data_IF_580128340142
#
_entry.id   IF_580128340142
#
_cell.length_a   1.000
_cell.length_b   1.000
_cell.length_c   1.000
_cell.angle_alpha   90.00
_cell.angle_beta   90.00
_cell.angle_gamma   90.00
#
_symmetry.space_group_name_H-M   'P 1'
#
loop_
_entity.id
_entity.type
_entity.pdbx_description
1 polymer ?
#
# COMPACT_ATOMS: atom_id res chain seq x y z
N UNK A 1 3.09 7.25 -1.48
CA UNK A 1 3.93 6.64 -1.84
C UNK A 1 4.45 6.42 -2.85
N UNK A 2 5.70 6.29 -2.99
CA UNK A 2 6.38 6.23 -4.25
C UNK A 2 7.06 5.40 -5.11
N UNK A 3 6.83 5.56 -6.09
CA UNK A 3 7.09 3.75 -7.05
C UNK A 3 8.37 4.68 -8.04
N UNK A 4 9.52 3.75 -8.09
CA UNK A 4 10.44 3.44 -8.74
C UNK A 4 11.01 2.92 -10.08
N UNK A 5 11.02 2.65 -10.76
CA UNK A 5 11.15 1.75 -11.68
C UNK A 5 12.58 0.98 -11.74
N UNK A 6 12.81 -0.27 -11.79
CA UNK A 6 13.75 -0.83 -11.72
C UNK A 6 13.70 -1.97 -13.13
N UNK A 7 15.30 -2.14 -13.32
CA UNK A 7 15.84 -2.88 -14.77
C UNK A 7 16.74 -4.07 -13.58
N UNK A 8 16.26 -5.38 -13.98
CA UNK A 8 16.48 -6.35 -12.96
C UNK A 8 16.98 -7.36 -14.21
N UNK A 9 18.20 -7.86 -13.71
CA UNK A 9 19.12 -8.73 -15.19
C UNK A 9 18.71 -10.07 -14.32
N UNK A 10 18.38 -11.05 -15.02
CA UNK A 10 17.72 -12.12 -14.41
C UNK A 10 19.52 -13.24 -14.82
N UNK A 11 19.16 -13.95 -14.31
CA UNK A 11 20.40 -15.19 -13.93
C UNK A 11 20.84 -15.74 -15.78
N UNK A 12 19.73 -15.85 -16.51
CA UNK A 12 19.79 -15.93 -18.43
C UNK A 12 20.72 -14.49 -18.44
N UNK A 13 20.69 -13.62 -18.17
CA UNK A 13 21.43 -12.18 -18.49
C UNK A 13 19.83 -11.68 -18.79
N UNK A 14 18.40 -11.98 -19.00
CA UNK A 14 17.37 -11.21 -19.68
C UNK A 14 17.51 -10.55 -18.67
N UNK A 15 16.81 -8.99 -18.93
CA UNK A 15 16.22 -7.90 -18.56
C UNK A 15 14.79 -8.13 -17.90
N UNK A 16 14.84 -8.29 -16.55
CA UNK A 16 13.21 -7.87 -15.88
C UNK A 16 12.80 -6.36 -15.80
N UNK A 17 11.45 -6.18 -16.20
CA UNK A 17 11.16 -4.87 -15.39
C UNK A 17 10.15 -4.95 -14.54
N UNK A 18 10.66 -4.29 -13.31
CA UNK A 18 10.07 -4.33 -11.94
C UNK A 18 9.78 -2.53 -11.66
N UNK A 19 9.24 -2.37 -10.92
CA UNK A 19 9.02 -1.51 -10.25
C UNK A 19 8.32 -1.32 -8.43
N UNK A 20 9.53 -0.69 -7.99
CA UNK A 20 9.60 -0.91 -6.22
C UNK A 20 8.55 0.57 -5.44
N UNK A 21 7.67 -0.11 -5.09
CA UNK A 21 7.02 0.85 -4.28
C UNK A 21 6.82 0.77 -3.00
N UNK A 22 7.04 2.12 -2.23
CA UNK A 22 7.58 2.33 -0.74
C UNK A 22 6.73 3.62 -0.14
N UNK A 23 6.54 3.32 1.19
CA UNK A 23 5.76 4.42 1.94
C UNK A 23 6.13 5.53 1.67
N UNK A 24 5.20 6.34 1.82
CA UNK A 24 5.53 8.12 1.12
C UNK A 24 6.28 8.74 2.31
N UNK A 25 6.01 8.40 3.75
CA UNK A 25 6.57 8.81 4.90
C UNK A 25 8.02 8.37 5.78
N UNK A 26 8.29 7.09 5.35
CA UNK A 26 9.00 6.13 6.41
C UNK A 26 10.21 5.29 5.24
N UNK A 27 11.64 4.92 5.40
CA UNK A 27 11.69 3.47 5.06
C UNK A 27 11.23 2.71 5.02
N UNK A 28 11.09 1.55 4.02
CA UNK A 28 10.45 0.28 4.47
C UNK A 28 11.14 -0.56 5.24
N UNK A 29 10.56 -1.13 6.04
CA UNK A 29 10.49 -1.94 7.55
C UNK A 29 10.99 -3.08 6.73
N UNK A 30 10.01 -3.31 6.28
CA UNK A 30 9.89 -5.18 5.26
C UNK A 30 10.35 -4.79 3.67
N UNK A 31 10.46 -6.09 3.08
CA UNK A 31 10.47 -6.06 1.67
C UNK A 31 9.45 -7.10 0.97
N UNK A 32 8.21 -7.08 0.13
CA UNK A 32 7.63 -7.67 -0.39
C UNK A 32 8.04 -7.97 -1.71
N UNK A 33 7.83 -9.25 -2.72
CA UNK A 33 7.72 -9.44 -4.14
C UNK A 33 6.21 -9.55 -4.11
N UNK A 34 5.85 -9.29 -5.61
CA UNK A 34 4.37 -9.70 -6.17
C UNK A 34 4.78 -10.59 -7.01
N UNK A 35 4.68 -11.49 -7.34
CA UNK A 35 3.94 -12.72 -8.53
C UNK A 35 2.65 -12.71 -9.10
N UNK A 36 3.05 -12.22 -9.68
CA UNK A 36 1.18 -11.85 -11.13
C UNK A 36 1.20 -13.33 -11.37
N UNK A 37 -0.29 -13.21 -12.18
CA UNK A 37 -0.66 -14.88 -12.83
C UNK A 37 -0.30 -14.76 -14.55
N UNK A 38 -0.04 -16.00 -14.59
CA UNK A 38 0.10 -16.06 -16.04
C UNK A 38 -0.01 -15.51 -17.63
N UNK A 39 -1.18 -14.86 -17.32
CA UNK A 39 -1.72 -14.09 -18.69
C UNK A 39 -1.39 -12.33 -18.47
N UNK A 40 -0.78 -11.63 -16.95
CA UNK A 40 -1.16 -10.57 -16.41
C UNK A 40 0.69 -9.87 -16.75
N UNK A 41 0.85 -8.80 -16.18
CA UNK A 41 1.59 -7.94 -16.06
C UNK A 41 1.73 -7.33 -14.34
N UNK A 42 2.76 -6.68 -14.03
CA UNK A 42 3.21 -6.24 -13.26
C UNK A 42 2.19 -4.82 -13.04
N UNK A 43 1.62 -4.15 -14.10
CA UNK A 43 1.03 -2.90 -14.06
C UNK A 43 -0.96 -3.43 -14.20
N UNK A 44 -1.26 -4.56 -14.18
CA UNK A 44 -2.32 -5.08 -13.71
C UNK A 44 -2.86 -4.50 -12.30
N UNK A 45 -4.24 -3.82 -12.28
CA UNK A 45 -4.98 -3.12 -11.51
C UNK A 45 -4.89 -3.78 -10.23
N UNK A 46 -5.31 -5.08 -10.21
CA UNK A 46 -4.61 -6.17 -9.10
C UNK A 46 -3.42 -5.84 -8.30
N UNK A 47 -2.86 -5.68 -8.97
CA UNK A 47 -1.24 -5.65 -8.58
C UNK A 47 -1.07 -4.48 -7.57
N UNK A 48 -1.24 -3.76 -8.73
CA UNK A 48 -1.12 -2.42 -8.01
C UNK A 48 -1.47 -1.80 -6.93
N UNK A 49 -3.21 -2.10 -6.55
CA UNK A 49 -3.55 -1.81 -5.49
C UNK A 49 -3.05 -2.98 -4.61
N UNK A 50 -2.82 -4.06 -4.39
CA UNK A 50 -2.32 -4.84 -3.45
C UNK A 50 -0.99 -4.31 -2.52
N UNK A 51 -0.17 -4.05 -3.91
CA UNK A 51 1.02 -3.51 -3.74
C UNK A 51 1.01 -1.71 -3.11
N UNK A 52 0.01 -1.42 -3.02
CA UNK A 52 -0.24 -0.37 -2.67
C UNK A 52 -0.98 0.21 -1.14
N UNK A 53 -1.80 -1.01 -1.20
CA UNK A 53 -2.05 -1.04 0.62
C UNK A 53 -1.08 -2.01 1.09
N UNK A 54 0.14 -2.60 0.97
CA UNK A 54 0.66 -2.61 1.51
C UNK A 54 1.56 -2.00 2.16
N UNK A 55 2.38 -0.77 1.37
CA UNK A 55 3.02 0.69 1.86
C UNK A 55 2.25 1.25 2.75
N UNK A 56 1.05 1.31 3.13
CA UNK A 56 0.35 1.56 3.91
C UNK A 56 0.98 0.93 5.04
N UNK A 57 1.56 -0.47 5.00
CA UNK A 57 1.51 -1.21 6.37
C UNK A 57 2.79 -1.54 6.52
N UNK A 58 4.13 -0.42 5.70
CA UNK A 58 5.05 -0.21 6.05
C UNK A 58 5.90 -0.79 5.28
N UNK A 59 5.67 -1.68 3.97
CA UNK A 59 6.21 -2.63 3.20
C UNK A 59 6.76 -1.76 2.34
N UNK A 60 7.86 -2.27 1.70
CA UNK A 60 8.27 -2.01 0.26
C UNK A 60 7.82 -2.97 -0.52
N UNK A 61 7.71 -2.77 -1.44
CA UNK A 61 6.56 -3.98 -2.61
C UNK A 61 7.46 -3.97 -4.04
N UNK A 62 8.06 -4.73 -4.39
CA UNK A 62 8.29 -4.92 -5.73
C UNK A 62 7.37 -6.01 -6.33
N UNK A 63 6.97 -5.03 -7.97
CA UNK A 63 6.32 -6.26 -8.58
C UNK A 63 6.77 -5.98 -9.98
N UNK A 64 7.29 -7.38 -10.28
CA UNK A 64 7.76 -7.34 -11.25
C UNK A 64 6.93 -8.31 -12.67
N UNK A 65 7.40 -8.14 -14.16
CA UNK A 65 7.03 -8.67 -15.13
C UNK A 65 8.27 -9.88 -15.31
N UNK A 66 7.55 -11.20 -15.22
CA UNK A 66 8.14 -12.43 -15.61
C UNK A 66 8.63 -12.17 -17.26
N UNK A 67 9.87 -12.82 -17.17
CA UNK A 67 10.73 -13.37 -18.49
C UNK A 67 9.75 -13.97 -19.76
N UNK A 68 9.88 -13.00 -20.77
CA UNK A 68 8.69 -13.19 -21.33
C UNK A 68 7.35 -12.25 -21.53
N UNK A 69 7.00 -12.00 -20.09
CA UNK A 69 5.90 -11.12 -20.31
C UNK A 69 5.60 -9.49 -20.08
N UNK A 70 4.68 -8.89 -20.30
CA UNK A 70 4.60 -7.40 -19.97
C UNK A 70 5.82 -6.66 -20.90
N UNK A 71 6.87 -6.23 -19.91
CA UNK A 71 8.11 -5.60 -20.34
C UNK A 71 9.26 -6.23 -20.20
N UNK A 72 8.93 -7.53 -19.75
CA UNK A 72 10.43 -7.96 -19.90
C UNK A 72 11.17 -8.71 -20.79
N UNK A 73 12.26 -8.78 -21.36
CA UNK A 73 12.69 -9.28 -22.41
C UNK A 73 12.71 -10.87 -22.14
N UNK A 74 12.69 -11.74 -22.95
CA UNK A 74 12.39 -13.33 -23.89
C UNK A 74 11.47 -13.37 -24.28
N UNK A 75 11.45 -14.84 -24.05
CA UNK A 75 9.70 -14.77 -25.22
C UNK A 75 9.58 -15.85 -24.23
N UNK A 76 7.85 -15.70 -24.79
CA UNK A 76 6.90 -16.50 -23.67
C UNK A 76 6.80 -17.88 -23.90
N UNK A 77 7.74 -18.48 -24.74
CA UNK A 77 7.88 -20.16 -24.62
C UNK A 77 8.49 -20.47 -23.29
N UNK A 78 9.79 -19.09 -23.04
CA UNK A 78 10.54 -19.62 -22.17
C UNK A 78 10.07 -19.35 -20.51
N UNK A 79 9.03 -18.77 -20.48
CA UNK A 79 8.27 -18.52 -19.43
C UNK A 79 7.74 -19.32 -18.42
N UNK A 80 8.01 -21.12 -18.60
CA UNK A 80 7.49 -22.06 -18.22
C UNK A 80 8.06 -22.06 -16.48
N UNK A 81 7.01 -22.99 -15.95
CA UNK A 81 6.66 -22.24 -14.43
C UNK A 81 8.59 -22.63 -14.05
N UNK A 82 9.33 -23.08 -13.71
CA UNK A 82 10.61 -23.83 -13.08
C UNK A 82 11.50 -21.64 -14.01
N UNK A 83 11.05 -21.08 -14.88
CA UNK A 83 11.76 -20.26 -15.22
C UNK A 83 10.95 -19.29 -14.33
N UNK A 84 10.24 -19.13 -14.45
CA UNK A 84 9.12 -17.74 -13.19
C UNK A 84 9.61 -18.09 -11.73
N UNK A 85 9.98 -19.32 -11.09
CA UNK A 85 10.45 -19.30 -9.83
C UNK A 85 11.92 -19.37 -9.74
N UNK A 86 12.56 -19.24 -10.61
CA UNK A 86 14.00 -18.83 -10.96
C UNK A 86 13.95 -17.33 -11.18
N UNK A 87 12.99 -16.72 -11.79
CA UNK A 87 12.70 -15.02 -11.70
C UNK A 87 12.36 -14.62 -10.30
N UNK A 88 11.59 -15.32 -9.39
CA UNK A 88 11.42 -14.81 -8.26
C UNK A 88 12.42 -14.47 -7.37
N UNK A 89 13.54 -15.82 -7.84
CA UNK A 89 14.66 -16.12 -6.82
C UNK A 89 15.51 -14.63 -7.81
N UNK A 90 16.39 -14.58 -8.64
CA UNK A 90 17.02 -13.38 -9.65
C UNK A 90 16.32 -11.86 -8.51
N UNK A 91 14.92 -12.06 -8.60
CA UNK A 91 14.49 -10.71 -7.89
C UNK A 91 14.29 -10.56 -6.30
N UNK A 92 14.60 -11.30 -5.68
CA UNK A 92 14.52 -11.42 -4.38
C UNK A 92 16.24 -11.42 -3.76
N UNK A 93 17.56 -11.97 -5.15
CA UNK A 93 18.72 -11.72 -4.26
C UNK A 93 19.11 -10.79 -5.23
N UNK A 94 18.04 -9.91 -6.19
CA UNK A 94 18.48 -8.38 -6.33
C UNK A 94 18.51 -7.77 -5.64
N UNK A 95 17.12 -7.50 -4.73
CA UNK A 95 16.56 -6.66 -3.19
C UNK A 95 17.86 -6.79 -2.19
N UNK A 96 18.28 -8.38 -1.76
CA UNK A 96 18.84 -8.48 -0.94
C UNK A 96 20.20 -7.83 -0.94
N UNK A 97 20.69 -7.56 -2.45
CA UNK A 97 22.03 -7.45 -2.77
C UNK A 97 21.27 -5.35 -2.73
N UNK A 98 20.74 -4.61 -2.93
CA UNK A 98 20.72 -3.45 -3.55
C UNK A 98 19.55 -2.33 -2.47
N UNK A 99 18.64 -3.38 -1.63
CA UNK A 99 18.08 -2.82 -0.64
C UNK A 99 18.01 -3.52 0.83
N UNK A 100 16.88 -4.37 0.82
CA UNK A 100 16.74 -5.20 2.40
C UNK A 100 16.47 -6.91 1.96
N UNK A 101 16.76 -7.82 2.08
CA UNK A 101 16.22 -9.00 1.32
C UNK A 101 14.31 -9.02 2.15
N UNK A 102 13.66 -9.34 1.19
CA UNK A 102 12.38 -9.89 1.30
C UNK A 102 12.21 -10.40 1.93
N UNK A 103 10.89 -10.47 2.92
CA UNK A 103 10.27 -11.33 3.66
C UNK A 103 9.37 -11.76 3.73
N UNK A 104 8.64 -11.02 2.78
CA UNK A 104 7.06 -11.88 2.10
C UNK A 104 7.05 -12.13 0.44
N UNK A 105 6.76 -12.90 -0.13
CA UNK A 105 6.26 -13.45 -1.10
C UNK A 105 4.37 -13.73 -1.22
N UNK A 106 4.42 -12.35 -2.39
CA UNK A 106 3.01 -12.70 -2.47
C UNK A 106 2.64 -13.62 -4.26
N UNK A 107 1.41 -13.95 -3.94
CA UNK A 107 1.24 -14.66 -5.58
C UNK A 107 -0.13 -14.98 -5.67
N UNK A 108 -0.21 -14.16 -7.22
CA UNK A 108 -1.61 -14.74 -7.61
C UNK A 108 -1.61 -15.40 -8.70
N UNK A 109 -2.46 -16.74 -8.84
CA UNK A 109 -2.76 -17.51 -9.49
C UNK A 109 -2.01 -18.56 -9.60
N UNK A 110 -1.48 -19.12 -10.69
CA UNK A 110 -0.07 -19.71 -10.84
C UNK A 110 1.22 -19.31 -10.18
N UNK A 111 1.47 -17.63 -10.13
CA UNK A 111 2.54 -16.72 -9.22
C UNK A 111 2.12 -17.27 -8.14
N UNK A 112 0.76 -17.68 -7.27
CA UNK A 112 0.78 -17.77 -5.78
C UNK A 112 1.91 -19.20 -5.90
N UNK A 113 1.59 -20.33 -6.77
CA UNK A 113 2.16 -21.60 -6.97
C UNK A 113 3.80 -21.37 -7.28
N UNK A 114 4.58 -20.42 -7.97
CA UNK A 114 5.52 -19.77 -8.12
C UNK A 114 6.20 -19.47 -6.78
N UNK A 115 5.47 -18.40 -5.88
CA UNK A 115 5.77 -18.08 -4.60
C UNK A 115 6.16 -18.92 -3.37
N UNK A 116 5.00 -19.97 -3.93
CA UNK A 116 5.03 -21.16 -2.77
C UNK A 116 6.64 -22.46 -2.64
N UNK A 117 6.85 -21.93 -4.01
CA UNK A 117 7.84 -22.82 -4.66
C UNK A 117 9.57 -21.96 -4.03
N UNK A 118 9.37 -20.78 -5.01
CA UNK A 118 10.47 -19.89 -4.22
C UNK A 118 10.76 -19.95 -3.00
N UNK A 119 9.68 -19.92 -2.27
CA UNK A 119 9.80 -19.51 -0.39
C UNK A 119 10.20 -20.58 0.05
N UNK A 120 10.04 -21.99 -0.61
CA UNK A 120 11.03 -23.27 -0.32
C UNK A 120 12.47 -23.34 -0.42
N UNK A 121 13.02 -22.24 -1.35
CA UNK A 121 14.58 -22.15 -1.40
C UNK A 121 15.12 -21.22 -1.07
N UNK A 122 14.10 -20.17 -0.48
CA UNK A 122 14.78 -18.90 0.16
C UNK A 122 14.34 -18.89 1.92
N UNK A 123 15.57 -18.91 1.99
CA UNK A 123 15.20 -18.80 3.76
C UNK A 123 15.13 -17.04 4.40
N UNK A 124 15.44 -16.43 3.71
CA UNK A 124 15.02 -14.87 4.50
C UNK A 124 14.03 -14.79 4.31
N UNK A 125 12.46 -15.56 3.47
CA UNK A 125 11.58 -15.28 3.24
C UNK A 125 10.66 -16.00 4.56
N UNK A 126 9.52 -14.94 5.17
CA UNK A 126 9.17 -15.34 6.63
C UNK A 126 7.61 -15.70 6.08
N UNK A 127 7.20 -15.28 5.87
CA UNK A 127 5.32 -15.38 5.61
C UNK A 127 5.23 -15.56 3.55
N UNK A 128 4.31 -16.62 3.51
CA UNK A 128 3.62 -16.60 1.85
C UNK A 128 2.31 -16.24 1.50
N UNK A 129 1.73 -15.73 0.92
CA UNK A 129 0.40 -14.93 0.84
C UNK A 129 0.11 -15.58 -0.59
N UNK A 130 -1.11 -16.11 -1.02
CA UNK A 130 -1.94 -16.74 -2.07
C UNK A 130 -3.43 -16.30 -2.33
N UNK A 131 -3.09 -16.06 -3.67
CA UNK A 131 -4.70 -15.12 -4.14
C UNK A 131 -5.16 -16.30 -5.33
N UNK A 132 -6.48 -17.16 -5.38
CA UNK A 132 -6.75 -17.79 -6.45
C UNK A 132 -5.36 -18.87 -6.87
N UNK A 133 -4.64 -19.42 -6.32
CA UNK A 133 -3.08 -19.92 -6.66
C UNK A 133 -3.74 -21.97 -6.73
N UNK A 134 -3.79 -22.85 -7.64
CA UNK A 134 -3.54 -23.96 -8.03
C UNK A 134 -2.81 -24.87 -7.03
N UNK A 135 -3.42 -25.73 -6.65
CA UNK A 135 -2.78 -26.86 -6.10
C UNK A 135 -1.73 -27.85 -6.67
N UNK A 136 -2.17 -27.64 -8.15
CA UNK A 136 -1.09 -28.56 -9.01
C UNK A 136 -0.69 -27.64 -9.88
N UNK A 137 0.37 -27.70 -10.51
CA UNK A 137 0.45 -26.69 -11.49
C UNK A 137 0.23 -27.36 -12.74
N UNK A 138 -0.13 -28.68 -12.92
CA UNK A 138 -0.46 -28.99 -13.97
C UNK A 138 -2.15 -28.68 -14.48
N UNK A 139 -2.76 -28.24 -13.44
CA UNK A 139 -3.97 -27.85 -13.28
C UNK A 139 -4.35 -26.70 -14.81
N UNK A 140 -2.90 -26.02 -14.63
CA UNK A 140 -3.13 -25.07 -15.71
C UNK A 140 -2.69 -25.33 -16.98
N UNK A 141 -2.60 -26.59 -17.20
CA UNK A 141 -2.25 -27.35 -18.98
C UNK A 141 -4.13 -27.92 -19.51
N UNK A 142 -4.89 -27.74 -18.61
CA UNK A 142 -6.63 -27.67 -19.21
C UNK A 142 -6.59 -26.13 -20.16
N UNK A 143 -6.10 -25.33 -19.77
CA UNK A 143 -6.11 -24.32 -20.45
C UNK A 143 -5.81 -24.17 -22.10
N UNK A 144 -4.69 -24.84 -22.32
CA UNK A 144 -4.34 -25.63 -23.20
C UNK A 144 -4.44 -26.58 -23.91
N UNK A 145 -5.19 -27.68 -22.93
CA UNK A 145 -5.05 -29.28 -23.39
C UNK A 145 -5.53 -29.73 -24.92
N UNK A 146 -6.45 -28.76 -25.49
CA UNK A 146 -6.40 -29.37 -26.92
C UNK A 146 -4.91 -28.63 -27.93
N UNK A 147 -4.06 -28.35 -27.65
CA UNK A 147 -2.71 -28.01 -28.02
C UNK A 147 -1.67 -29.02 -27.63
N UNK A 148 -1.63 -29.92 -26.86
CA UNK A 148 -0.90 -30.25 -26.46
C UNK A 148 -0.11 -31.44 -27.28
N UNK A 149 -1.17 -32.24 -28.04
CA UNK A 149 -0.63 -33.36 -29.14
C UNK A 149 -0.29 -32.29 -30.03
N UNK A 150 -0.82 -31.61 -30.67
CA UNK A 150 -0.19 -30.12 -31.34
C UNK A 150 1.05 -30.45 -31.41
N UNK A 151 1.18 -29.92 -29.99
CA UNK A 151 2.91 -29.69 -29.49
C UNK A 151 3.68 -30.94 -29.35
N UNK A 152 3.43 -31.75 -29.22
CA UNK A 152 3.81 -33.03 -29.09
C UNK A 152 4.56 -33.40 -31.00
N UNK A 153 3.69 -33.10 -31.79
CA UNK A 153 3.89 -33.15 -33.04
C UNK A 153 4.35 -32.26 -34.28
N UNK A 154 4.24 -30.97 -33.46
CA UNK A 154 4.58 -29.74 -34.19
C UNK A 154 6.03 -28.91 -33.67
N UNK A 155 6.18 -29.31 -32.07
CA UNK A 155 7.39 -28.83 -31.70
C UNK A 155 6.86 -27.41 -30.74
N UNK A 156 5.93 -26.83 -31.68
CA UNK A 156 5.26 -25.21 -31.11
C UNK A 156 3.98 -25.06 -31.36
N UNK A 157 3.38 -24.50 -30.89
CA UNK A 157 2.29 -24.49 -31.22
C UNK A 157 1.49 -22.92 -30.78
N UNK A 158 0.80 -22.10 -30.86
CA UNK A 158 -0.17 -20.98 -30.98
C UNK A 158 -1.24 -21.15 -30.12
N UNK A 159 -1.32 -20.74 -29.00
CA UNK A 159 -2.62 -20.81 -27.90
C UNK A 159 -2.88 -19.60 -27.81
N UNK A 160 -4.36 -19.45 -27.58
CA UNK A 160 -4.81 -18.21 -26.88
C UNK A 160 -4.96 -18.41 -25.59
N UNK A 161 -4.77 -17.63 -24.59
CA UNK A 161 -4.92 -17.28 -23.17
C UNK A 161 -5.35 -16.04 -22.43
N UNK A 162 -6.62 -15.92 -22.05
CA UNK A 162 -6.70 -14.96 -21.76
C UNK A 162 -7.33 -13.74 -22.99
N UNK A 163 -7.51 -14.20 -23.56
CA UNK A 163 -7.94 -13.48 -25.27
C UNK A 163 -6.36 -13.39 -26.01
N UNK A 164 -5.12 -13.60 -25.40
CA UNK A 164 -3.96 -13.22 -25.86
C UNK A 164 -3.54 -14.64 -26.87
N UNK A 165 -2.72 -14.44 -27.56
CA UNK A 165 -1.72 -15.43 -28.41
C UNK A 165 -0.62 -15.33 -27.78
N UNK A 166 -0.29 -16.91 -27.43
CA UNK A 166 0.97 -17.44 -26.98
C UNK A 166 1.57 -18.84 -27.21
N UNK A 167 3.07 -18.84 -27.61
CA UNK A 167 3.45 -19.53 -28.50
C UNK A 167 4.06 -20.32 -27.21
N UNK A 168 4.00 -22.46 -27.47
CA UNK A 168 4.03 -23.03 -26.15
C UNK A 168 4.69 -23.89 -27.25
N UNK A 169 5.85 -24.48 -26.34
CA UNK A 169 6.69 -25.90 -26.95
C UNK A 169 6.86 -27.11 -25.98
N UNK A 170 7.18 -28.24 -26.49
CA UNK A 170 7.28 -29.42 -25.43
C UNK A 170 8.08 -29.31 -24.38
N UNK A 171 8.89 -28.51 -23.81
CA UNK A 171 9.70 -27.66 -23.00
C UNK A 171 8.97 -26.98 -22.15
N UNK A 172 8.28 -26.26 -22.47
CA UNK A 172 6.83 -25.63 -21.78
C UNK A 172 5.68 -26.55 -21.02
N UNK A 173 5.63 -27.18 -21.68
CA UNK A 173 4.60 -28.13 -21.49
C UNK A 173 4.75 -29.51 -20.22
N UNK A 174 6.28 -29.96 -20.76
CA UNK A 174 6.75 -30.76 -19.85
C UNK A 174 7.07 -30.37 -18.65
N UNK A 175 7.59 -28.70 -18.42
CA UNK A 175 8.17 -28.65 -16.95
C UNK A 175 6.77 -28.11 -15.90
N UNK A 176 5.32 -28.45 -16.55
CA UNK A 176 3.65 -27.91 -15.34
C UNK A 176 3.80 -29.63 -14.46
N UNK A 177 3.93 -30.66 -15.31
CA UNK A 177 4.37 -32.33 -14.62
C UNK A 177 5.51 -32.03 -13.74
N UNK A 178 6.16 -31.45 -13.87
CA UNK A 178 7.98 -32.34 -12.95
C UNK A 178 7.65 -31.18 -11.24
N UNK A 179 6.33 -30.61 -10.84
CA UNK A 179 6.04 -30.02 -10.02
C UNK A 179 5.51 -30.69 -8.96
N UNK A 180 5.59 -31.03 -8.06
CA UNK A 180 4.48 -31.98 -6.79
C UNK A 180 4.73 -30.97 -5.86
N UNK A 181 3.80 -29.69 -6.26
CA UNK A 181 3.51 -28.39 -5.43
C UNK A 181 3.05 -28.63 -4.41
N UNK A 182 2.16 -29.94 -4.03
CA UNK A 182 1.47 -30.55 -2.44
C UNK A 182 2.51 -30.74 -1.21
N UNK A 183 3.39 -31.84 -1.87
CA UNK A 183 4.83 -32.30 -1.18
C UNK A 183 5.72 -30.97 -0.84
N UNK A 184 5.85 -30.06 -1.59
CA UNK A 184 6.66 -28.87 -1.21
C UNK A 184 5.76 -27.83 -0.05
N UNK A 185 4.88 -28.38 0.25
CA UNK A 185 3.16 -27.31 0.52
C UNK A 185 3.82 -28.14 1.96
N UNK A 186 4.09 -29.27 2.21
CA UNK A 186 3.50 -30.27 3.36
C UNK A 186 5.47 -29.52 4.23
N UNK A 187 6.17 -29.51 3.59
CA UNK A 187 7.60 -29.02 4.05
C UNK A 187 7.65 -27.80 3.66
N UNK A 188 7.38 -27.02 3.46
CA UNK A 188 7.36 -25.30 3.73
C UNK A 188 7.80 -24.63 5.18
N UNK A 189 7.12 -24.78 5.93
CA UNK A 189 7.29 -24.80 7.61
C UNK A 189 6.98 -23.14 7.42
N UNK A 190 6.30 -22.40 6.87
CA UNK A 190 6.08 -20.89 6.76
C UNK A 190 4.97 -20.69 6.98
N UNK A 191 4.56 -19.50 7.62
CA UNK A 191 3.05 -18.85 7.58
C UNK A 191 2.67 -18.88 6.22
N UNK A 192 1.49 -19.36 6.18
CA UNK A 192 1.21 -19.30 4.72
C UNK A 192 -0.80 -18.82 4.73
N UNK A 193 -0.69 -17.83 4.27
CA UNK A 193 -2.37 -17.31 3.82
C UNK A 193 -2.72 -17.75 2.99
N UNK A 194 -3.79 -18.86 2.34
CA UNK A 194 -4.26 -19.14 1.63
C UNK A 194 -5.77 -17.72 0.94
N UNK A 195 -6.01 -17.30 0.13
CA UNK A 195 -7.18 -16.53 -0.11
C UNK A 195 -6.94 -17.16 -1.18
N UNK A 196 -8.87 -16.87 -1.59
CA UNK A 196 -9.26 -17.75 -2.95
C UNK A 196 -11.10 -17.63 -2.82
N UNK A 197 -11.34 -17.08 -4.40
CA UNK A 197 -12.77 -16.89 -4.04
C UNK A 197 -13.79 -18.44 -3.84
N UNK A 198 -14.82 -18.28 -3.78
CA UNK A 198 -15.56 -19.69 -3.71
C UNK A 198 -16.52 -19.58 -5.47
N UNK A 199 -16.38 -18.85 -5.66
CA UNK A 199 -17.36 -18.58 -7.33
C UNK A 199 -16.42 -18.76 -8.29
N UNK A 200 -14.88 -18.40 -8.01
CA UNK A 200 -13.64 -18.29 -8.71
C UNK A 200 -13.87 -20.10 -10.45
N UNK A 201 -13.91 -19.50 -11.44
CA UNK A 201 -14.36 -19.93 -12.56
C UNK A 201 -13.05 -21.04 -12.96
N UNK A 202 -11.62 -20.19 -12.67
CA UNK A 202 -10.45 -20.66 -13.54
C UNK A 202 -9.73 -21.09 -12.30
N UNK A 203 -9.88 -21.09 -11.10
CA UNK A 203 -9.19 -22.13 -10.62
C UNK A 203 -9.99 -22.26 -9.44
N UNK A 204 -10.89 -23.55 -9.45
CA UNK A 204 -11.79 -23.51 -8.69
C UNK A 204 -11.33 -24.26 -7.34
N UNK A 205 -12.25 -23.37 -6.16
CA UNK A 205 -12.36 -23.31 -4.77
C UNK A 205 -11.40 -25.08 -4.19
N UNK A 206 -11.85 -25.92 -4.58
CA UNK A 206 -10.98 -27.30 -3.95
C UNK A 206 -9.39 -27.21 -4.26
N UNK A 207 -8.73 -26.40 -4.89
CA UNK A 207 -7.16 -26.30 -5.04
C UNK A 207 -7.02 -25.46 -3.71
N UNK A 208 -7.77 -24.24 -3.07
CA UNK A 208 -7.34 -23.62 -2.04
C UNK A 208 -7.59 -24.84 -0.74
N UNK A 209 -8.26 -25.59 -0.62
CA UNK A 209 -8.92 -26.41 0.27
C UNK A 209 -7.59 -27.75 0.58
N UNK A 210 -7.09 -27.66 -0.64
CA UNK A 210 -5.79 -28.88 -1.03
C UNK A 210 -4.69 -28.29 -0.49
N UNK A 211 -4.68 -26.78 -0.88
CA UNK A 211 -3.65 -26.45 -0.26
C UNK A 211 -3.29 -26.00 0.95
N UNK A 212 -4.22 -25.69 1.70
CA UNK A 212 -4.75 -25.45 3.14
C UNK A 212 -4.69 -27.03 3.87
N UNK A 213 -5.30 -27.77 3.72
CA UNK A 213 -5.19 -28.86 3.96
C UNK A 213 -3.94 -29.41 4.10
N UNK A 214 -3.21 -29.09 3.31
CA UNK A 214 -1.65 -30.12 3.18
C UNK A 214 -0.59 -29.09 3.84
N UNK A 215 -0.74 -27.77 3.81
CA UNK A 215 0.25 -26.61 4.56
C UNK A 215 0.09 -27.53 6.32
N UNK A 216 1.30 -26.82 6.65
CA UNK A 216 1.67 -26.82 8.12
C UNK A 216 0.84 -25.28 8.70
N UNK A 217 1.14 -25.68 10.18
CA UNK A 217 0.86 -23.95 10.86
C UNK A 217 2.18 -23.27 11.14
N UNK A 218 1.83 -22.46 11.16
CA UNK A 218 0.94 -21.14 11.43
C UNK A 218 0.58 -21.14 9.19
N UNK A 219 -1.03 -21.56 9.76
CA UNK A 219 -1.70 -21.32 8.03
C UNK A 219 -2.89 -20.57 8.26
N UNK A 220 -3.65 -19.81 7.69
CA UNK A 220 -4.61 -18.93 7.64
C UNK A 220 -5.32 -19.36 6.13
N UNK A 221 -7.15 -19.00 6.06
CA UNK A 221 -7.49 -19.01 4.96
C UNK A 221 -8.41 -17.64 4.98
N UNK A 222 -8.48 -16.56 3.75
CA UNK A 222 -9.27 -16.07 4.24
C UNK A 222 -10.49 -16.03 2.48
N UNK A 223 -11.62 -16.32 2.49
CA UNK A 223 -12.50 -16.60 1.33
C UNK A 223 -12.96 -14.57 0.80
N UNK A 224 -12.60 -14.70 -0.84
CA UNK A 224 -13.08 -13.86 -1.26
C UNK A 224 -14.54 -13.77 -2.29
N UNK A 225 -15.65 -13.59 -1.22
CA UNK A 225 -16.67 -14.67 -1.38
C UNK A 225 -17.01 -13.79 -2.71
N UNK A 226 -17.31 -13.10 -3.23
CA UNK A 226 -17.67 -12.16 -4.54
C UNK A 226 -16.48 -11.42 -5.54
N UNK A 227 -15.19 -11.89 -5.59
CA UNK A 227 -14.19 -11.65 -6.00
C UNK A 227 -14.22 -12.20 -7.66
N UNK A 228 -13.88 -12.60 -8.75
CA UNK A 228 -13.44 -12.94 -9.63
C UNK A 228 -11.93 -13.51 -9.68
N UNK A 229 -11.72 -13.96 -10.56
CA UNK A 229 -9.90 -14.66 -10.68
C UNK A 229 -9.25 -13.75 -10.86
N UNK A 230 -9.25 -12.54 -11.51
CA UNK A 230 -8.74 -11.89 -11.44
C UNK A 230 -8.16 -10.23 -10.26
N UNK A 231 -9.22 -10.66 -9.69
CA UNK A 231 -9.97 -9.55 -8.54
C UNK A 231 -9.70 -8.15 -9.22
N UNK A 232 -10.83 -8.05 -10.14
CA UNK A 232 -10.94 -6.92 -11.11
C UNK A 232 -11.49 -5.53 -10.36
N UNK A 233 -11.99 -5.97 -9.37
CA UNK A 233 -12.76 -4.88 -8.54
C UNK A 233 -12.09 -4.05 -7.30
N UNK A 234 -11.62 -2.80 -7.58
CA UNK A 234 -11.13 -2.32 -6.79
C UNK A 234 -11.53 -2.48 -5.50
N UNK A 235 -12.17 -2.47 -4.82
CA UNK A 235 -12.29 -3.06 -3.44
C UNK A 235 -12.30 -4.48 -3.09
N UNK A 236 -12.39 -5.56 -3.91
CA UNK A 236 -11.55 -6.30 -3.34
C UNK A 236 -10.31 -6.92 -3.13
N UNK A 237 -9.82 -5.81 -4.28
CA UNK A 237 -7.86 -5.98 -3.95
C UNK A 237 -7.61 -4.69 -3.33
N UNK A 238 -8.04 -3.62 -2.94
CA UNK A 238 -7.62 -2.90 -1.48
C UNK A 238 -8.01 -3.91 -0.06
N UNK A 239 -9.23 -4.64 -0.27
CA UNK A 239 -9.42 -5.49 1.09
C UNK A 239 -8.12 -6.51 0.92
N UNK A 240 -7.77 -6.99 -0.24
CA UNK A 240 -6.80 -8.35 0.01
C UNK A 240 -5.88 -7.40 0.23
N UNK A 241 -4.92 -6.17 -0.30
CA UNK A 241 -3.71 -6.02 0.60
C UNK A 241 -3.67 -5.61 1.93
N UNK A 242 -4.87 -4.87 2.60
CA UNK A 242 -5.10 -4.32 3.89
C UNK A 242 -4.78 -6.09 4.45
N UNK A 243 -5.21 -7.41 4.15
CA UNK A 243 -6.15 -8.04 5.07
C UNK A 243 -4.26 -9.43 4.56
N UNK A 244 -3.72 -8.93 3.86
CA UNK A 244 -2.17 -9.09 4.28
C UNK A 244 -1.17 -9.13 4.71
N UNK A 245 -1.38 -7.06 4.88
CA UNK A 245 -0.45 -6.12 5.78
C UNK A 245 -0.81 -7.16 6.98
N UNK A 246 -1.80 -6.77 7.46
CA UNK A 246 -2.45 -7.22 8.84
C UNK A 246 -1.83 -8.51 9.64
N UNK A 247 -2.36 -9.45 8.52
CA UNK A 247 -2.07 -10.80 8.73
C UNK A 247 -0.26 -11.01 8.83
N UNK A 248 0.33 -10.87 8.28
CA UNK A 248 1.21 -10.77 7.74
C UNK A 248 2.31 -10.02 9.25
N UNK A 249 2.39 -8.62 9.77
CA UNK A 249 2.55 -8.27 10.79
C UNK A 249 2.93 -9.16 12.21
N UNK A 250 1.93 -10.07 12.59
CA UNK A 250 2.39 -10.91 13.38
C UNK A 250 3.64 -11.95 13.26
N UNK A 251 4.13 -12.05 12.35
CA UNK A 251 5.06 -12.87 12.11
C UNK A 251 6.51 -11.74 11.70
N UNK A 252 6.27 -11.12 12.05
CA UNK A 252 7.90 -9.68 12.06
C UNK A 252 8.21 -9.43 13.45
N UNK A 253 8.79 -9.37 14.50
CA UNK A 253 9.24 -8.53 15.22
C UNK A 253 9.01 -7.37 14.91
N UNK A 254 8.25 -6.25 15.73
CA UNK A 254 7.78 -4.89 15.87
C UNK A 254 9.65 -4.40 16.22
N UNK A 255 10.07 -3.73 14.71
CA UNK A 255 11.05 -3.25 15.01
C UNK A 255 10.35 -1.84 15.13
N UNK A 256 10.35 -1.57 16.36
CA UNK A 256 9.76 -0.41 16.66
C UNK A 256 10.03 0.26 15.77
N UNK A 257 8.96 1.21 14.52
CA UNK A 257 9.18 2.15 13.86
C UNK A 257 10.42 2.84 13.99
N UNK A 258 11.25 3.01 13.36
CA UNK A 258 12.10 4.08 13.45
C UNK A 258 11.83 5.20 13.56
N UNK A 259 10.89 5.78 14.61
CA UNK A 259 9.97 7.67 14.48
C UNK A 259 11.50 8.30 14.96
N UNK A 260 11.60 9.18 14.15
CA UNK A 260 12.30 10.11 13.73
C UNK A 260 12.33 10.32 15.64
N UNK A 261 13.62 10.49 16.52
CA UNK A 261 13.51 10.91 17.66
C UNK A 261 13.23 12.16 17.82
N UNK A 262 12.65 13.10 18.72
CA UNK A 262 12.11 14.26 18.71
C UNK A 262 12.84 14.97 20.16
N UNK A 263 14.03 13.94 20.78
CA UNK A 263 14.92 14.90 20.96
C UNK A 263 14.95 15.55 22.55
N UNK A 264 13.57 15.23 22.83
CA UNK A 264 12.88 15.72 24.18
C UNK A 264 12.07 17.21 24.10
N UNK A 265 11.99 17.15 21.94
CA UNK A 265 10.63 18.28 21.61
C UNK A 265 9.63 17.91 21.52
N UNK A 266 8.67 18.94 21.73
CA UNK A 266 7.37 18.88 21.41
C UNK A 266 7.00 17.80 20.58
N UNK A 267 7.58 18.18 19.12
CA UNK A 267 8.13 17.60 17.87
C UNK A 267 8.95 18.04 16.62
N UNK A 268 9.01 16.81 16.20
CA UNK A 268 9.97 16.86 14.93
C UNK A 268 9.63 16.87 13.48
N UNK A 269 10.03 17.38 12.89
CA UNK A 269 9.51 17.60 11.30
C UNK A 269 10.98 17.23 10.53
N UNK A 270 10.86 16.41 9.44
CA UNK A 270 12.20 16.05 8.45
C UNK A 270 11.91 15.62 6.68
N UNK A 271 12.66 16.37 6.12
CA UNK A 271 12.20 16.39 4.94
C UNK A 271 13.44 15.98 4.18
N UNK A 272 13.37 14.56 3.69
CA UNK A 272 14.90 14.39 2.57
C UNK A 272 14.76 15.46 1.48
N UNK A 273 15.65 16.34 1.52
CA UNK A 273 15.60 17.43 0.06
C UNK A 273 15.81 16.56 -0.70
N UNK A 274 16.97 15.52 -0.97
CA UNK A 274 17.38 15.02 -1.97
C UNK A 274 16.20 13.80 -2.85
N UNK A 275 15.10 13.12 -1.84
CA UNK A 275 14.83 12.18 -2.30
C UNK A 275 13.16 12.23 -2.58
N UNK A 276 12.89 13.75 -1.64
CA UNK A 276 11.01 13.88 -1.07
C UNK A 276 11.46 15.20 -2.02
N UNK A 277 9.79 15.55 -2.88
CA UNK A 277 9.80 17.15 -2.77
C UNK A 277 9.69 17.99 -1.62
N UNK A 278 8.32 17.91 -1.10
CA UNK A 278 7.40 18.37 0.24
C UNK A 278 7.08 17.64 1.25
N UNK A 279 7.25 15.96 0.56
CA UNK A 279 6.68 15.05 1.69
C UNK A 279 7.65 15.01 2.66
N UNK A 280 6.78 15.48 4.08
CA UNK A 280 7.43 15.96 5.39
C UNK A 280 7.09 15.17 6.29
N UNK A 281 8.22 14.18 6.66
CA UNK A 281 7.51 13.28 8.02
C UNK A 281 7.23 14.29 9.37
N UNK A 282 6.57 14.04 10.21
CA UNK A 282 6.24 15.16 11.62
C UNK A 282 5.87 13.44 12.45
N UNK A 283 6.76 14.44 13.79
CA UNK A 283 6.67 13.40 14.43
C UNK A 283 6.85 13.83 15.85
N UNK A 284 5.36 13.16 16.82
CA UNK A 284 5.22 13.53 18.17
C UNK A 284 5.88 12.79 19.25
N UNK A 285 5.46 12.72 20.51
CA UNK A 285 6.42 11.50 21.14
C UNK A 285 5.02 9.72 20.54
N UNK A 286 4.04 10.52 20.48
CA UNK A 286 2.97 9.47 20.42
C UNK A 286 2.58 8.92 18.84
N UNK A 287 2.74 10.16 18.05
CA UNK A 287 2.09 10.25 17.05
C UNK A 287 2.49 10.53 15.93
N UNK A 288 2.55 9.59 14.57
CA UNK A 288 2.90 10.52 13.01
C UNK A 288 2.17 10.91 12.59
N UNK A 289 2.54 11.51 11.68
CA UNK A 289 2.07 12.94 10.63
C UNK A 289 2.88 12.49 9.36
N UNK A 290 2.07 12.70 8.00
CA UNK A 290 2.74 13.09 6.73
C UNK A 290 2.05 14.92 6.59
N UNK A 291 2.67 16.04 6.20
CA UNK A 291 2.38 17.16 5.60
C UNK A 291 3.35 16.94 4.02
N UNK A 292 2.15 17.25 3.10
CA UNK A 292 2.69 17.63 1.78
C UNK A 292 1.87 18.75 0.93
N UNK A 293 2.60 19.20 -0.01
CA UNK A 293 1.96 20.38 -0.89
C UNK A 293 1.03 19.58 -2.14
N UNK A 294 -0.19 20.34 -2.56
CA UNK A 294 -0.79 19.33 -3.89
C UNK A 294 0.07 19.40 -4.76
N UNK A 295 -0.42 18.67 -5.87
CA UNK A 295 0.46 18.42 -7.38
C UNK A 295 0.16 19.83 -7.68
N UNK A 296 -0.93 20.63 -8.03
CA UNK A 296 -0.45 21.89 -8.24
C UNK A 296 0.32 23.14 -8.23
N UNK A 297 0.79 22.79 -6.70
CA UNK A 297 1.93 23.45 -6.10
C UNK A 297 3.40 22.30 -6.17
N UNK A 298 3.70 21.66 -6.76
CA UNK A 298 4.71 20.71 -6.91
C UNK A 298 4.81 19.54 -5.85
N UNK A 299 3.96 19.28 -5.08
CA UNK A 299 3.93 18.29 -4.29
C UNK A 299 3.42 16.86 -4.72
N UNK A 300 3.34 15.73 -4.20
CA UNK A 300 2.57 14.77 -4.20
C UNK A 300 1.81 14.49 -3.71
N UNK A 301 0.94 15.32 -3.03
CA UNK A 301 -0.55 15.30 -2.27
C UNK A 301 -0.54 13.94 -1.28
N UNK A 302 0.33 13.76 -0.77
CA UNK A 302 0.52 12.42 0.40
C UNK A 302 -0.11 12.45 1.76
N UNK A 303 -0.33 13.67 2.02
CA UNK A 303 -0.74 14.41 3.03
C UNK A 303 -1.34 15.80 3.17
N UNK A 304 -1.87 16.06 4.68
CA UNK A 304 -2.46 17.80 4.39
C UNK A 304 -1.08 18.76 4.61
N UNK A 305 -1.52 19.69 3.59
CA UNK A 305 -0.90 20.93 3.25
C UNK A 305 -0.40 21.69 5.04
N UNK A 306 0.52 22.29 4.87
CA UNK A 306 0.94 23.00 6.17
C UNK A 306 -0.22 23.84 7.17
N UNK A 307 -0.66 25.00 5.86
CA UNK A 307 -2.06 25.40 6.48
C UNK A 307 -3.16 24.57 6.89
N UNK A 308 -3.33 23.68 6.19
CA UNK A 308 -4.60 22.53 6.42
C UNK A 308 -4.04 21.91 8.12
N UNK A 309 -2.53 21.77 8.46
CA UNK A 309 -2.29 21.70 9.72
C UNK A 309 -2.62 23.13 10.75
N UNK A 310 -2.60 23.69 10.48
CA UNK A 310 -2.93 25.21 11.17
C UNK A 310 -4.66 25.16 11.11
N UNK A 311 -5.00 25.27 10.28
CA UNK A 311 -6.41 25.11 10.18
C UNK A 311 -6.99 23.76 11.43
N UNK A 312 -6.23 22.89 10.90
CA UNK A 312 -6.86 21.79 11.68
C UNK A 312 -6.86 21.76 13.55
N UNK A 313 -5.42 22.47 13.50
CA UNK A 313 -4.91 23.01 15.35
C UNK A 313 -6.16 24.30 15.83
N UNK A 314 -6.67 25.02 14.79
CA UNK A 314 -7.52 25.31 15.19
C UNK A 314 -9.02 25.06 15.64
N UNK A 315 -9.23 24.14 14.78
CA UNK A 315 -10.71 23.45 14.56
C UNK A 315 -11.24 23.15 15.98
N UNK A 316 -10.05 22.26 15.39
CA UNK A 316 -9.61 20.98 17.06
C UNK A 316 -10.01 21.70 18.59
N UNK A 317 -8.93 22.57 18.93
CA UNK A 317 -8.96 23.50 19.98
C UNK A 317 -10.10 24.15 19.96
N UNK A 318 -10.86 24.56 19.07
CA UNK A 318 -12.62 25.53 19.21
C UNK A 318 -13.35 24.29 19.93
N UNK A 319 -12.96 23.14 19.17
CA UNK A 319 -14.01 21.90 19.56
C UNK A 319 -13.77 21.59 21.05
N UNK A 320 -12.52 21.30 21.26
CA UNK A 320 -12.68 20.99 22.42
C UNK A 320 -13.31 22.19 23.55
N UNK A 321 -12.27 22.99 23.42
CA UNK A 321 -13.09 24.25 23.94
C UNK A 321 -14.24 24.64 24.40
N UNK A 322 -15.39 24.40 23.46
CA UNK A 322 -16.60 24.22 23.62
C UNK A 322 -17.19 22.99 24.04
N UNK A 323 -16.90 21.60 23.81
CA UNK A 323 -17.14 20.82 24.61
C UNK A 323 -17.26 20.89 25.85
N UNK A 324 -16.00 21.76 26.55
CA UNK A 324 -15.96 21.63 27.90
C UNK A 324 -16.47 22.90 28.42
N UNK A 325 -16.75 23.55 28.06
CA UNK A 325 -17.87 24.78 28.50
C UNK A 325 -19.60 24.59 28.25
N UNK A 326 -19.79 23.58 27.32
CA UNK A 326 -21.06 23.06 27.55
C UNK A 326 -20.98 22.33 28.39
N UNK A 327 -20.24 21.34 28.44
CA UNK A 327 -20.32 20.15 29.72
C UNK A 327 -20.24 20.99 31.29
N UNK A 328 -19.44 21.79 30.98
CA UNK A 328 -19.64 23.08 32.63
C UNK A 328 -21.07 23.38 33.12
N UNK A 329 -21.60 23.79 31.78
CA UNK A 329 -23.08 24.54 31.79
C UNK A 329 -23.72 23.46 32.18
N UNK A 330 -23.81 22.23 31.66
CA UNK A 330 -24.45 20.77 31.64
C UNK A 330 -25.63 21.62 30.74
N UNK A 331 -24.91 21.84 29.35
CA UNK A 331 -26.19 22.42 27.84
C UNK A 331 -26.16 20.99 27.30
N UNK A 332 -27.03 20.88 26.92
CA UNK A 332 -27.34 19.49 25.87
C UNK A 332 -26.71 20.06 24.39
N UNK A 333 -25.00 20.15 24.67
CA UNK A 333 -24.38 20.23 22.77
C UNK A 333 -24.56 18.45 22.90
N UNK A 334 -24.83 18.07 21.79
CA UNK A 334 -24.42 16.84 21.60
C UNK A 334 -23.77 16.69 20.24
N UNK A 335 -23.74 17.21 19.43
CA UNK A 335 -22.45 17.52 18.42
C UNK A 335 -22.05 19.48 17.70
N UNK A 336 -20.95 19.21 17.49
CA UNK A 336 -20.23 20.45 17.04
C UNK A 336 -19.26 19.92 15.88
N UNK A 337 -19.55 21.14 14.35
CA UNK A 337 -18.89 21.10 13.35
C UNK A 337 -18.20 22.23 13.27
N UNK A 338 -17.11 22.70 13.26
CA UNK A 338 -16.18 23.15 12.62
C UNK A 338 -15.65 23.62 11.41
N UNK A 339 -16.41 24.66 10.31
CA UNK A 339 -15.94 24.50 8.56
C UNK A 339 -15.12 25.58 8.86
N UNK A 340 -13.72 25.50 8.30
CA UNK A 340 -12.90 26.31 8.31
C UNK A 340 -12.47 26.75 6.61
N UNK A 341 -12.06 27.79 6.75
CA UNK A 341 -11.76 27.86 5.58
C UNK A 341 -10.56 29.70 5.53
N UNK A 342 -9.19 29.20 4.78
CA UNK A 342 -7.97 29.92 4.81
C UNK A 342 -7.84 30.60 3.48
N UNK A 343 -7.74 31.92 3.41
CA UNK A 343 -7.28 32.49 2.18
C UNK A 343 -6.90 34.18 2.49
N UNK A 344 -5.91 34.16 1.69
CA UNK A 344 -5.38 35.71 1.10
C UNK A 344 -6.39 36.94 0.66
N UNK A 345 -6.57 37.71 1.66
CA UNK A 345 -7.64 38.55 1.35
C UNK A 345 -6.73 40.17 1.49
N UNK A 346 -7.28 41.15 0.79
CA UNK A 346 -7.05 42.90 0.32
C UNK A 346 -7.51 43.38 1.45
N UNK A 347 -6.81 43.95 2.25
CA UNK A 347 -7.53 45.46 3.35
C UNK A 347 -9.23 46.29 2.66
N UNK A 348 -8.57 45.93 1.10
CA UNK A 348 -10.47 46.84 0.55
C UNK A 348 -11.62 45.94 0.39
N UNK A 349 -11.14 44.63 0.70
CA UNK A 349 -12.29 43.43 0.80
C UNK A 349 -13.02 43.23 1.94
N UNK A 350 -12.41 44.11 3.04
CA UNK A 350 -12.67 43.83 4.44
C UNK A 350 -13.20 45.30 5.13
N UNK A 351 -13.38 46.24 4.04
CA UNK A 351 -13.63 47.99 5.23
C UNK A 351 -12.84 47.96 6.04
N UNK A 352 -11.23 47.86 5.96
CA UNK A 352 -11.14 47.58 7.14
C UNK A 352 -9.97 49.35 7.09
N UNK A 353 -9.07 49.94 8.41
CA UNK A 353 -8.75 51.06 8.23
C UNK A 353 -7.37 51.37 7.14
N UNK A 354 -7.17 52.44 6.87
CA UNK A 354 -6.26 52.87 5.55
C UNK A 354 -4.59 52.62 6.04
N UNK A 355 -4.22 52.04 7.62
CA UNK A 355 -2.98 51.62 8.06
C UNK A 355 -2.87 50.33 8.43
N UNK A 356 -3.95 49.39 7.36
CA UNK A 356 -3.69 48.23 7.55
C UNK A 356 -3.29 47.25 6.64
N UNK A 357 -2.22 46.48 6.87
CA UNK A 357 -1.25 45.82 5.56
C UNK A 357 -2.28 45.44 4.20
N UNK A 358 -1.78 45.82 3.08
CA UNK A 358 -2.57 45.43 1.89
C UNK A 358 -3.08 43.99 1.56
N UNK A 359 -2.09 43.12 2.12
CA UNK A 359 -2.92 41.68 2.64
C UNK A 359 -2.51 41.28 3.80
N UNK A 360 -3.33 40.37 4.05
CA UNK A 360 -3.74 39.64 5.26
C UNK A 360 -3.89 38.10 5.21
N UNK A 361 -3.85 37.00 6.34
CA UNK A 361 -4.36 35.43 6.28
C UNK A 361 -5.46 35.99 6.91
N UNK A 362 -6.32 35.30 6.51
CA UNK A 362 -7.73 35.67 6.88
C UNK A 362 -8.29 33.79 6.86
N UNK A 363 -8.37 33.65 8.30
CA UNK A 363 -9.37 32.36 8.32
C UNK A 363 -11.07 32.10 9.18
N UNK A 364 -11.98 32.33 8.08
CA UNK A 364 -13.29 32.10 8.35
C UNK A 364 -13.78 30.63 8.52
N UNK A 365 -14.27 31.15 9.46
CA UNK A 365 -15.08 29.91 10.78
C UNK A 365 -16.34 29.96 11.02
N UNK A 366 -17.04 28.98 10.34
CA UNK A 366 -18.45 28.54 10.53
C UNK A 366 -18.60 27.48 11.59
N UNK A 367 -19.59 27.48 12.17
CA UNK A 367 -20.29 26.40 13.60
C UNK A 367 -21.80 26.36 13.15
N UNK A 368 -21.76 25.12 13.34
CA UNK A 368 -22.81 23.89 13.64
C UNK A 368 -22.87 23.50 15.06
N UNK A 369 -24.27 23.92 15.07
CA UNK A 369 -24.26 22.93 16.73
C UNK A 369 -25.72 22.18 16.44
N UNK A 370 -26.04 20.48 17.55
CA UNK A 370 -26.75 19.64 16.82
C UNK A 370 -26.98 19.46 18.67
N UNK A 371 -28.09 19.51 19.12
CA UNK A 371 -28.34 19.58 20.63
C UNK A 371 -29.77 20.21 21.06
N UNK A 372 -30.36 19.90 22.26
CA UNK A 372 -31.21 21.36 22.60
C UNK A 372 -30.60 22.00 23.43
N UNK A 373 -30.59 23.28 22.35
CA UNK A 373 -29.90 24.99 22.63
C UNK A 373 -30.93 25.75 22.46
N UNK A 374 -31.28 26.77 23.36
CA UNK A 374 -31.76 27.88 22.77
C UNK A 374 -30.67 29.08 22.52
N UNK A 375 -31.55 29.95 22.06
CA UNK A 375 -31.02 31.05 20.90
C UNK A 375 -29.57 31.50 22.07
N UNK A 376 -29.60 32.06 23.17
CA UNK A 376 -29.00 32.62 24.39
C UNK A 376 -27.29 31.50 24.18
N UNK A 377 -27.82 30.28 24.51
CA UNK A 377 -27.00 29.04 24.36
C UNK A 377 -25.86 28.93 22.93
N UNK A 378 -26.33 29.05 22.20
CA UNK A 378 -26.03 29.24 20.60
C UNK A 378 -25.06 30.61 20.45
N UNK A 379 -25.59 31.74 20.83
CA UNK A 379 -25.14 32.79 20.53
C UNK A 379 -23.91 32.81 21.55
N UNK A 380 -24.41 31.80 22.83
CA UNK A 380 -23.04 32.30 23.88
C UNK A 380 -21.32 30.91 23.76
N UNK A 381 -21.94 30.19 22.76
CA UNK A 381 -21.07 29.02 22.40
C UNK A 381 -20.45 29.79 21.12
N UNK A 382 -21.05 30.36 20.11
CA UNK A 382 -19.93 31.62 19.09
C UNK A 382 -19.11 32.09 19.67
N UNK A 383 -19.47 32.98 21.05
CA UNK A 383 -18.42 33.94 21.67
C UNK A 383 -17.15 32.90 22.34
N UNK A 384 -17.84 31.72 22.71
CA UNK A 384 -16.46 31.03 23.60
C UNK A 384 -15.84 30.32 22.06
N UNK A 385 -15.92 29.70 21.02
CA UNK A 385 -15.47 29.33 19.99
C UNK A 385 -14.07 30.48 20.33
N UNK A 386 -14.30 31.93 20.02
CA UNK A 386 -13.04 33.00 19.78
C UNK A 386 -12.38 32.67 21.18
N UNK A 387 -12.29 31.76 22.10
CA UNK A 387 -11.72 32.43 23.08
C UNK A 387 -11.17 30.85 23.45
N UNK A 388 -10.97 29.96 22.69
CA UNK A 388 -10.55 28.97 22.46
C UNK A 388 -8.38 29.27 22.59
N UNK A 389 -7.47 28.48 23.20
CA UNK A 389 -6.03 29.21 23.40
C UNK A 389 -5.75 29.25 21.76
N UNK A 390 -5.60 28.30 20.99
CA UNK A 390 -4.99 28.51 19.23
C UNK A 390 -5.75 29.53 18.89
N UNK A 391 -6.54 30.16 19.33
CA UNK A 391 -7.33 30.79 18.54
C UNK A 391 -6.67 32.58 18.74
N UNK A 392 -6.49 32.44 20.11
CA UNK A 392 -5.83 33.63 21.44
C UNK A 392 -4.57 34.06 20.55
N UNK A 393 -3.74 32.64 20.11
CA UNK A 393 -2.13 32.54 19.50
C UNK A 393 -2.30 33.53 18.25
N UNK A 394 -3.15 32.63 17.28
CA UNK A 394 -3.00 33.58 15.97
C UNK A 394 -3.96 34.87 15.80
N UNK A 395 -4.17 35.46 17.02
CA UNK A 395 -4.63 37.08 17.35
C UNK A 395 -3.63 37.48 18.11
N UNK A 396 -2.66 36.84 18.62
CA UNK A 396 -1.42 37.50 19.51
C UNK A 396 -0.68 37.81 18.53
N UNK A 397 0.92 38.79 19.34
CA UNK A 397 2.28 38.48 18.97
C UNK A 397 2.95 37.13 19.16
N UNK A 398 2.98 36.51 18.40
CA UNK A 398 4.34 35.19 17.97
C UNK A 398 5.38 35.55 17.87
N UNK A 399 6.44 35.34 18.74
CA UNK A 399 8.03 35.34 18.93
C UNK A 399 8.44 33.98 17.98
N UNK A 400 9.00 34.20 17.41
CA UNK A 400 9.60 32.51 16.52
C UNK A 400 11.01 33.04 16.74
N UNK A 401 12.04 32.08 17.52
CA UNK A 401 12.93 32.20 17.51
C UNK A 401 14.02 30.77 16.51
N UNK A 402 14.57 30.79 16.12
CA UNK A 402 15.51 29.96 14.97
C UNK A 402 16.88 29.79 15.46
N UNK A 403 17.32 28.64 15.85
CA UNK A 403 18.34 28.10 16.21
C UNK A 403 18.70 27.24 15.17
N UNK A 404 20.46 26.89 14.75
CA UNK A 404 20.82 25.91 14.42
C UNK A 404 21.31 25.08 15.15
N UNK A 405 21.39 23.19 15.33
CA UNK A 405 22.14 22.78 16.13
C UNK A 405 22.75 22.18 15.22
N UNK A 406 24.32 22.38 15.82
CA UNK A 406 25.38 21.53 15.40
C UNK A 406 25.41 20.25 15.19
N UNK A 407 25.94 19.26 14.24
CA UNK A 407 25.95 17.81 13.83
C UNK A 407 27.29 17.26 14.70
#
# INVERSE_FOLDING_TARGET
MKTTKLEIINKKGLKLQAYLEVPANQKPNHFAIFAHCFSCNSNFKAVKNISRSLTNHGFGVVRFDFTGLGKSEGEFAESHFSANVEDLIDVNNYLERHYKAPSVLIGHSLGGAAAIVAASKLENIKAVSTIGAPASVEHVTHLFSHAIEAVATKGEVEVHIGGRPFKINQDFVADFSKTYLLEIIKKLRKPLLVMHSPIDKIVGIKNAQEIYQNAQHPKSFISLDNADHLVTKTEDSLYIGNMIGSWVQRYFKTEENSMIATEGEQLVAHLNVLEDNFTTSIQTEKHSFIADEPTSAGGNDFGPSPYDFLSAGLASCTLMTLKLYAARKKWDLQEVFVYLTYSKKHSDDLEMDADTPSRFDHLNKKLKFIGDLDEKQVQRLKEIAAKCPVHKTLQSNVIIDTEIIAH
#
